data_IF_018771826883
#
_entry.id   IF_018771826883
#
_cell.length_a   1.000
_cell.length_b   1.000
_cell.length_c   1.000
_cell.angle_alpha   90.00
_cell.angle_beta   90.00
_cell.angle_gamma   90.00
#
_symmetry.space_group_name_H-M   'P 1'
#
loop_
_entity.id
_entity.type
_entity.pdbx_description
1 polymer ?
#
# COMPACT_ATOMS: atom_id res chain seq x y z
N UNK A 1 -5.77 -5.85 -30.00
CA UNK A 1 -4.98 -5.94 -28.75
C UNK A 1 -5.00 -5.40 -27.73
N UNK A 2 -6.12 -6.56 -26.91
CA UNK A 2 -6.61 -5.74 -25.67
C UNK A 2 -5.23 -6.06 -24.69
N UNK A 3 -4.48 -4.88 -24.33
CA UNK A 3 -3.90 -4.55 -23.07
C UNK A 3 -4.17 -5.46 -21.91
N UNK A 4 -3.77 -6.20 -21.28
CA UNK A 4 -4.17 -6.71 -20.20
C UNK A 4 -3.45 -5.33 -19.16
N UNK A 5 -4.68 -4.85 -18.79
CA UNK A 5 -4.18 -3.49 -18.17
C UNK A 5 -3.80 -3.90 -16.47
N UNK A 6 -2.43 -3.76 -16.56
CA UNK A 6 -1.94 -4.27 -15.32
C UNK A 6 -3.09 -3.54 -14.02
N UNK A 7 -3.06 -3.60 -12.99
CA UNK A 7 -3.96 -3.55 -11.91
C UNK A 7 -3.58 -2.29 -11.19
N UNK A 8 -4.14 -1.03 -11.00
CA UNK A 8 -3.43 0.67 -11.50
C UNK A 8 -2.78 0.33 -9.83
N UNK A 9 -2.84 -0.33 -8.93
CA UNK A 9 -2.33 -0.21 -7.76
C UNK A 9 -0.59 -0.61 -7.93
N UNK A 10 -0.45 -0.86 -8.85
CA UNK A 10 0.77 -1.88 -9.83
C UNK A 10 1.93 -0.84 -10.20
N UNK A 11 1.11 0.78 -10.65
CA UNK A 11 1.32 1.63 -11.29
C UNK A 11 1.53 3.16 -10.25
N UNK A 12 0.95 3.15 -9.72
CA UNK A 12 0.85 4.50 -9.45
C UNK A 12 1.09 4.74 -7.31
N UNK A 13 1.47 3.81 -7.03
CA UNK A 13 1.73 3.98 -5.48
C UNK A 13 1.53 4.78 -5.04
N UNK A 14 0.35 5.41 -4.64
CA UNK A 14 -0.76 6.45 -4.15
C UNK A 14 -0.92 5.83 -2.98
N UNK A 15 -1.60 4.76 -2.16
CA UNK A 15 -2.03 4.60 -1.36
C UNK A 15 -0.71 4.39 0.10
N UNK A 16 0.35 3.59 -0.89
CA UNK A 16 1.86 3.73 0.14
C UNK A 16 2.36 5.16 0.72
N UNK A 17 2.38 5.53 -0.35
CA UNK A 17 2.68 7.44 0.05
C UNK A 17 2.02 7.99 0.68
N UNK A 18 0.87 7.81 1.24
CA UNK A 18 -0.01 8.34 1.75
C UNK A 18 -0.99 7.78 2.97
N UNK A 19 -0.91 6.81 3.35
CA UNK A 19 -1.30 6.16 4.86
C UNK A 19 -0.58 5.92 5.71
N UNK A 20 -0.96 6.25 6.85
CA UNK A 20 -0.44 4.92 7.83
C UNK A 20 -1.02 3.32 7.97
N UNK A 21 -0.56 2.75 7.77
CA UNK A 21 -0.53 0.97 7.97
C UNK A 21 -0.67 0.54 9.42
N UNK A 22 -1.35 0.61 10.17
CA UNK A 22 -1.08 -0.50 11.42
C UNK A 22 -2.03 -1.91 10.93
N UNK A 23 -1.37 -3.31 11.61
CA UNK A 23 -2.61 -4.18 11.13
C UNK A 23 -1.98 -5.20 12.28
N UNK A 24 -2.39 -6.24 12.76
CA UNK A 24 -2.49 -7.27 13.61
C UNK A 24 -1.13 -8.20 13.15
N UNK A 25 -0.25 -7.81 14.32
CA UNK A 25 0.69 -8.80 14.01
C UNK A 25 0.50 -10.51 13.48
N UNK A 26 -0.25 -10.83 13.65
CA UNK A 26 -0.90 -12.21 13.33
C UNK A 26 -0.52 -12.60 11.82
N UNK A 27 -0.53 -11.23 11.07
CA UNK A 27 -0.67 -11.05 9.64
C UNK A 27 0.96 -11.79 9.17
N UNK A 28 1.43 -11.03 10.10
CA UNK A 28 3.47 -11.27 10.13
C UNK A 28 4.04 -12.59 10.00
N UNK A 29 5.24 -12.73 9.04
CA UNK A 29 5.59 -13.92 8.50
C UNK A 29 6.02 -14.53 9.96
N UNK A 30 6.52 -13.74 11.39
CA UNK A 30 6.87 -14.31 12.13
C UNK A 30 5.63 -15.16 13.06
N UNK A 31 4.48 -14.69 12.92
CA UNK A 31 3.30 -14.92 13.84
C UNK A 31 1.99 -15.74 12.60
N UNK A 32 2.90 -16.26 11.55
CA UNK A 32 2.24 -17.78 10.68
C UNK A 32 1.53 -16.56 9.58
N UNK A 33 1.83 -15.32 9.49
CA UNK A 33 1.28 -14.47 8.15
C UNK A 33 1.95 -14.68 7.25
N UNK A 34 1.67 -13.41 6.25
CA UNK A 34 2.24 -13.57 4.89
C UNK A 34 3.45 -12.28 4.52
N UNK A 35 3.03 -11.23 5.40
CA UNK A 35 3.76 -9.95 5.56
C UNK A 35 5.05 -9.77 5.97
N UNK A 36 6.49 -9.86 5.25
CA UNK A 36 7.46 -9.66 5.06
C UNK A 36 7.48 -8.86 6.71
N UNK A 37 8.18 -9.48 7.92
CA UNK A 37 8.69 -8.81 8.71
C UNK A 37 9.74 -7.83 9.23
N UNK A 38 10.51 -8.57 7.43
CA UNK A 38 11.94 -7.01 7.55
C UNK A 38 11.11 -5.57 6.91
N UNK A 39 10.01 -5.35 7.21
CA UNK A 39 8.96 -4.75 6.49
C UNK A 39 8.13 -3.58 7.45
N UNK A 40 8.03 -4.54 8.34
CA UNK A 40 7.35 -4.25 9.94
C UNK A 40 7.47 -3.72 10.94
N UNK A 41 7.47 -2.95 11.84
CA UNK A 41 7.68 -2.62 12.89
C UNK A 41 6.76 -3.07 13.98
N UNK A 42 7.07 -3.34 15.58
CA UNK A 42 6.01 -3.91 16.70
C UNK A 42 5.78 -2.66 16.77
N UNK A 43 4.09 -2.47 17.39
CA UNK A 43 3.61 -1.01 17.96
C UNK A 43 3.25 -1.72 19.19
N UNK A 44 2.37 -2.64 19.54
CA UNK A 44 2.30 -3.15 20.62
C UNK A 44 2.42 -4.94 20.43
N UNK A 45 1.82 -5.73 21.37
CA UNK A 45 1.94 -7.16 21.62
C UNK A 45 0.87 -7.40 20.22
N UNK A 46 -0.20 -6.89 19.64
CA UNK A 46 -0.82 -7.15 19.00
C UNK A 46 -1.04 -6.49 17.61
N UNK A 47 0.34 -5.29 17.31
CA UNK A 47 -0.32 -4.36 16.24
C UNK A 47 1.06 -4.00 15.96
N UNK A 48 1.47 -4.57 14.65
CA UNK A 48 2.30 -3.99 13.63
C UNK A 48 2.07 -2.78 12.86
N UNK A 49 3.13 -2.26 12.46
CA UNK A 49 3.36 -1.59 11.42
C UNK A 49 3.96 -1.50 10.20
N UNK A 50 3.46 -1.25 8.44
CA UNK A 50 4.14 -0.97 7.71
C UNK A 50 5.73 0.18 7.95
N UNK A 51 7.19 -0.07 8.04
CA UNK A 51 7.78 0.82 8.65
C UNK A 51 7.57 2.00 7.03
N UNK A 52 8.16 3.12 7.83
CA UNK A 52 8.00 4.63 6.61
C UNK A 52 6.51 4.93 6.88
N UNK A 53 5.79 4.62 7.64
CA UNK A 53 4.21 4.96 7.12
C UNK A 53 3.96 5.67 8.42
N UNK A 54 4.43 6.34 9.50
CA UNK A 54 4.36 6.96 10.61
C UNK A 54 5.13 8.18 10.55
N UNK A 55 5.57 8.79 9.37
CA UNK A 55 6.27 9.96 9.27
C UNK A 55 5.16 10.84 8.87
N UNK A 56 4.99 12.52 8.87
CA UNK A 56 4.51 13.57 8.69
C UNK A 56 4.34 13.47 7.04
N UNK A 57 5.18 12.94 6.26
CA UNK A 57 5.22 12.34 4.56
C UNK A 57 5.34 11.07 4.52
N UNK A 58 4.22 10.32 4.63
CA UNK A 58 4.45 8.61 4.62
C UNK A 58 4.84 8.28 3.46
N UNK A 59 5.73 7.31 3.74
CA UNK A 59 6.59 6.60 2.27
C UNK A 59 6.63 4.84 2.68
N UNK A 60 5.70 4.07 2.85
CA UNK A 60 5.95 2.87 3.04
C UNK A 60 7.06 2.05 2.63
N UNK A 61 7.86 1.10 3.62
CA UNK A 61 9.08 0.49 3.05
C UNK A 61 8.65 -0.53 1.51
N UNK A 62 7.80 -0.74 1.37
CA UNK A 62 7.46 -1.83 0.36
C UNK A 62 7.15 -1.15 -0.75
N UNK A 63 7.46 0.43 -0.99
CA UNK A 63 6.78 1.23 -2.13
C UNK A 63 8.27 1.71 -3.06
N UNK A 64 7.85 0.72 -4.44
CA UNK A 64 9.28 0.88 -5.22
C UNK A 64 8.78 2.04 -6.16
N UNK A 65 10.10 2.14 -6.91
CA UNK A 65 9.98 3.32 -7.96
C UNK A 65 9.82 5.05 -7.51
N UNK A 66 9.03 5.79 -8.25
CA UNK A 66 8.39 6.85 -8.07
C UNK A 66 7.38 7.53 -7.94
N UNK A 67 6.75 7.68 -7.10
CA UNK A 67 5.20 8.01 -7.31
C UNK A 67 5.07 9.24 -8.28
N UNK A 68 3.77 8.81 -8.93
CA UNK A 68 3.60 9.64 -10.06
C UNK A 68 4.31 9.48 -11.71
N UNK A 69 5.21 8.57 -11.44
CA UNK A 69 6.25 8.42 -12.66
C UNK A 69 5.76 6.82 -12.77
N UNK A 70 6.17 6.05 -12.14
CA UNK A 70 6.07 4.44 -11.89
C UNK A 70 6.34 4.15 -10.90
N UNK A 71 5.33 3.56 -10.12
CA UNK A 71 5.73 3.16 -8.32
C UNK A 71 4.96 1.93 -7.94
N UNK A 72 4.98 1.00 -7.81
CA UNK A 72 4.25 -0.33 -7.39
C UNK A 72 5.32 -0.70 -5.79
N UNK A 73 3.99 -1.16 -5.33
CA UNK A 73 3.45 -2.22 -4.20
C UNK A 73 4.85 -3.49 -4.17
N UNK A 74 5.65 -3.21 -3.91
CA UNK A 74 6.86 -4.86 -3.95
C UNK A 74 6.61 -6.08 -3.27
N UNK A 75 5.70 -5.57 -2.20
CA UNK A 75 4.51 -7.04 -1.39
C UNK A 75 3.06 -7.05 -2.07
N UNK A 76 2.74 -6.97 -2.98
CA UNK A 76 1.35 -6.56 -3.57
C UNK A 76 0.52 -8.16 -3.12
N UNK A 77 1.31 -8.44 -3.64
CA UNK A 77 0.20 -10.49 -3.36
C UNK A 77 0.61 -10.80 -1.46
N UNK A 78 1.15 -10.05 -0.69
CA UNK A 78 0.91 -10.59 0.79
C UNK A 78 1.07 -9.06 1.53
N UNK A 79 -0.02 -8.05 0.58
CA UNK A 79 -0.05 -7.17 2.32
C UNK A 79 -0.71 -6.90 2.79
N UNK A 80 -0.73 -6.73 3.71
CA UNK A 80 -1.55 -7.17 4.88
C UNK A 80 -2.90 -5.96 4.74
N UNK A 81 -4.04 -6.54 5.89
CA UNK A 81 -5.23 -6.15 5.82
C UNK A 81 -5.69 -5.24 5.31
N UNK A 82 -5.38 -3.77 5.72
CA UNK A 82 -5.67 -2.71 5.21
C UNK A 82 -5.36 -2.18 4.28
N UNK A 83 -4.47 -2.84 3.30
CA UNK A 83 -3.87 -2.70 2.02
C UNK A 83 -5.06 -3.51 0.84
N UNK A 84 -5.09 -4.36 1.10
CA UNK A 84 -5.54 -5.46 0.41
C UNK A 84 -7.36 -5.12 0.42
N UNK A 85 -7.96 -4.76 1.74
CA UNK A 85 -9.42 -4.09 1.76
C UNK A 85 -9.42 -2.61 0.75
N UNK A 86 -8.69 -2.27 0.51
CA UNK A 86 -8.64 -0.62 0.34
C UNK A 86 -9.02 -1.04 -1.18
N UNK A 87 -10.16 -0.46 -1.63
CA UNK A 87 -11.09 -0.21 -3.06
C UNK A 87 -10.09 0.55 -3.82
N UNK A 88 -9.58 -0.21 -4.65
CA UNK A 88 -9.10 1.31 -6.05
C UNK A 88 -10.30 1.36 -6.46
N UNK A 89 -10.04 2.66 -7.14
CA UNK A 89 -10.83 3.60 -7.79
C UNK A 89 -12.62 4.14 -6.95
N UNK A 90 -12.46 3.23 -5.83
CA UNK A 90 -12.87 4.29 -4.82
C UNK A 90 -13.07 5.95 -4.69
N UNK A 91 -14.20 6.62 -4.32
CA UNK A 91 -13.96 7.69 -3.86
C UNK A 91 -12.53 8.33 -2.61
N UNK A 92 -12.18 7.09 -2.14
CA UNK A 92 -10.95 8.12 -1.19
C UNK A 92 -9.58 7.22 -1.83
N UNK A 93 -9.59 6.28 -3.01
CA UNK A 93 -8.83 6.05 -3.98
C UNK A 93 -8.12 7.34 -4.42
N UNK A 94 -9.14 7.94 -5.28
CA UNK A 94 -9.49 9.17 -6.22
C UNK A 94 -8.67 9.98 -5.48
N UNK A 95 -9.36 10.75 -4.10
CA UNK A 95 -8.71 11.44 -3.02
C UNK A 95 -7.55 11.84 -3.44
N UNK A 96 -7.11 10.35 -2.93
CA UNK A 96 -5.38 10.18 -2.89
C UNK A 96 -4.61 10.55 -3.88
N UNK A 97 -5.13 9.75 -5.14
CA UNK A 97 -4.40 10.21 -6.40
C UNK A 97 -4.55 11.72 -6.98
N UNK A 98 -5.39 12.42 -6.43
CA UNK A 98 -5.38 13.85 -6.93
C UNK A 98 -4.67 14.62 -5.85
N UNK A 99 -4.35 14.16 -4.93
CA UNK A 99 -3.34 14.56 -3.56
C UNK A 99 -1.80 14.06 -4.06
N UNK A 100 -1.64 13.43 -4.95
CA UNK A 100 -0.50 12.71 -5.46
C UNK A 100 -0.40 13.68 -7.06
N UNK A 101 -1.49 14.55 -7.26
CA UNK A 101 -1.35 14.47 -9.29
C UNK A 101 -1.56 13.70 -10.15
N UNK A 102 -2.35 12.57 -9.66
CA UNK A 102 -2.87 11.60 -10.65
C UNK A 102 -4.07 11.85 -11.05
N UNK A 103 -4.49 11.73 -11.85
CA UNK A 103 -5.60 11.67 -12.63
C UNK A 103 -6.69 10.66 -11.97
N UNK A 104 -8.18 10.42 -11.77
CA UNK A 104 -9.24 9.31 -11.40
C UNK A 104 -8.96 8.05 -12.09
N UNK A 105 -9.45 7.12 -11.65
CA UNK A 105 -9.77 6.44 -12.30
C UNK A 105 -11.56 5.29 -11.99
N UNK A 106 -11.85 4.98 -12.79
CA UNK A 106 -13.32 4.67 -12.96
C UNK A 106 -13.33 2.92 -13.11
N UNK A 107 -14.20 2.24 -12.43
CA UNK A 107 -14.60 1.17 -13.24
C UNK A 107 -13.58 -0.08 -12.95
N UNK A 108 -12.98 -0.23 -11.80
CA UNK A 108 -12.38 -1.42 -11.91
C UNK A 108 -13.06 -3.01 -11.07
#
# INVERSE_FOLDING_TARGET
MTTLSEHPCLSCGACCASFRVDFSVEETQECGGSVPDGLVVSVTDYTARMRGTDHASPRCAALTGTVGVKASCGIYEWRPSPCREFEAGSDACNRVRARRGMAAIDGL
#
